data_IF_544190501376
#
_entry.id   IF_544190501376
#
_cell.length_a   1.000
_cell.length_b   1.000
_cell.length_c   1.000
_cell.angle_alpha   90.00
_cell.angle_beta   90.00
_cell.angle_gamma   90.00
#
_symmetry.space_group_name_H-M   'P 1'
#
loop_
_entity.id
_entity.type
_entity.pdbx_description
1 polymer ?
#
# COMPACT_ATOMS: atom_id res chain seq x y z
N UNK A 1 16.51 26.94 -14.71
CA UNK A 1 17.50 27.54 -13.60
C UNK A 1 18.09 26.30 -12.89
N UNK A 2 19.47 26.60 -13.23
CA UNK A 2 20.23 25.76 -12.31
C UNK A 2 20.49 26.11 -10.84
N UNK A 3 20.82 25.34 -10.16
CA UNK A 3 20.95 25.98 -8.49
C UNK A 3 22.71 24.95 -8.18
N UNK A 4 23.35 25.61 -7.40
CA UNK A 4 24.81 25.09 -7.05
C UNK A 4 24.47 24.93 -5.49
N UNK A 5 25.11 23.75 -4.99
CA UNK A 5 25.28 23.64 -3.95
C UNK A 5 26.37 22.37 -3.13
N UNK A 6 26.92 21.99 -2.43
CA UNK A 6 27.51 21.12 -1.78
C UNK A 6 27.55 19.58 -2.43
N UNK A 7 26.03 19.71 -2.35
CA UNK A 7 26.05 18.45 -3.40
C UNK A 7 26.30 18.06 -4.96
N UNK A 8 26.28 19.29 -5.56
CA UNK A 8 26.46 19.29 -7.19
C UNK A 8 25.57 20.48 -7.66
N UNK A 9 25.20 20.46 -8.79
CA UNK A 9 24.27 21.05 -9.73
C UNK A 9 22.62 20.97 -9.92
N UNK A 10 21.96 21.50 -9.77
CA UNK A 10 20.34 21.03 -9.61
C UNK A 10 19.45 21.37 -10.84
N UNK A 11 18.79 20.72 -11.33
CA UNK A 11 17.53 21.70 -11.88
C UNK A 11 16.54 20.86 -11.91
N UNK A 12 15.66 21.43 -11.91
CA UNK A 12 14.01 20.80 -12.18
C UNK A 12 14.10 21.09 -13.71
N UNK A 13 13.52 19.87 -13.97
CA UNK A 13 12.90 18.96 -15.46
C UNK A 13 11.37 18.96 -14.98
N UNK A 14 10.70 19.65 -16.44
CA UNK A 14 9.22 19.27 -16.12
C UNK A 14 8.67 19.13 -17.62
N UNK A 15 7.50 18.30 -17.98
CA UNK A 15 6.72 17.82 -18.84
C UNK A 15 5.44 17.51 -18.43
N UNK A 16 4.71 17.95 -19.50
CA UNK A 16 2.71 17.85 -19.53
C UNK A 16 2.67 16.35 -19.53
N UNK A 17 1.97 15.64 -18.96
CA UNK A 17 2.06 14.09 -19.37
C UNK A 17 0.14 14.44 -20.08
N UNK A 18 0.92 13.85 -21.41
CA UNK A 18 -0.77 13.93 -22.52
C UNK A 18 -1.88 13.06 -22.27
N UNK A 19 -1.54 11.72 -21.36
CA UNK A 19 -2.83 11.42 -21.00
C UNK A 19 -3.66 11.93 -19.76
N UNK A 20 -3.16 13.03 -19.21
CA UNK A 20 -4.24 13.75 -18.03
C UNK A 20 -3.70 15.05 -17.51
N UNK A 21 -3.11 15.49 -18.88
CA UNK A 21 -2.82 17.25 -18.78
C UNK A 21 -2.00 17.73 -17.67
N UNK A 22 -1.62 16.97 -16.38
CA UNK A 22 -1.37 17.18 -15.42
C UNK A 22 0.25 17.22 -15.66
N UNK A 23 1.32 18.43 -14.81
CA UNK A 23 2.59 18.65 -14.92
C UNK A 23 3.05 17.21 -14.33
N UNK A 24 4.10 17.27 -14.55
CA UNK A 24 5.52 15.95 -14.46
C UNK A 24 6.68 16.71 -14.11
N UNK A 25 6.79 16.31 -12.67
CA UNK A 25 8.75 17.21 -12.31
C UNK A 25 9.29 17.00 -11.74
N UNK A 26 10.53 16.45 -12.62
CA UNK A 26 11.81 15.42 -11.85
C UNK A 26 12.83 16.89 -11.54
N UNK A 27 13.67 16.14 -10.47
CA UNK A 27 14.64 16.89 -9.78
C UNK A 27 16.02 16.29 -10.10
N UNK A 28 16.79 16.75 -11.06
CA UNK A 28 17.92 16.55 -11.84
C UNK A 28 19.00 16.91 -11.09
N UNK A 29 20.20 15.80 -10.60
CA UNK A 29 21.52 16.32 -10.35
C UNK A 29 22.70 16.36 -11.54
N UNK A 30 23.17 17.04 -11.66
CA UNK A 30 24.14 16.24 -12.89
C UNK A 30 25.12 17.51 -12.85
N UNK A 31 26.16 17.87 -14.45
CA UNK A 31 26.83 18.95 -14.71
C UNK A 31 26.48 19.53 -15.59
N UNK A 32 26.47 20.84 -15.52
CA UNK A 32 26.07 21.86 -16.56
C UNK A 32 26.74 22.08 -17.53
N UNK A 33 25.99 22.01 -18.35
CA UNK A 33 26.80 22.53 -19.88
C UNK A 33 27.20 23.61 -20.00
N UNK A 34 28.01 24.01 -21.34
CA UNK A 34 29.19 25.72 -20.91
C UNK A 34 28.57 26.85 -20.73
N UNK A 35 27.15 26.54 -20.96
CA UNK A 35 26.19 27.63 -21.36
C UNK A 35 25.41 27.90 -19.66
N UNK A 36 26.00 27.13 -18.64
CA UNK A 36 24.83 26.77 -17.49
C UNK A 36 23.23 26.91 -17.82
N UNK A 37 22.60 27.06 -18.79
CA UNK A 37 21.56 26.51 -19.37
C UNK A 37 20.82 25.65 -18.65
N UNK A 38 20.87 24.13 -19.24
CA UNK A 38 20.79 22.56 -18.74
C UNK A 38 21.78 22.10 -18.14
N UNK A 39 21.49 20.88 -17.81
CA UNK A 39 22.48 19.15 -17.65
C UNK A 39 23.03 18.30 -18.90
N UNK A 40 23.88 18.58 -18.91
CA UNK A 40 24.29 17.54 -20.20
C UNK A 40 24.65 16.11 -19.06
N UNK A 41 25.38 16.16 -18.49
CA UNK A 41 25.80 14.74 -17.54
C UNK A 41 24.86 14.64 -15.92
N UNK A 42 23.53 13.96 -16.29
CA UNK A 42 22.52 13.64 -15.39
C UNK A 42 23.22 12.68 -15.01
N UNK A 43 23.83 12.79 -13.33
CA UNK A 43 23.67 11.47 -12.52
C UNK A 43 23.27 10.69 -11.46
N UNK A 44 22.01 11.79 -11.11
CA UNK A 44 20.73 11.79 -10.67
C UNK A 44 19.53 11.74 -10.94
N UNK A 45 17.85 11.34 -10.67
CA UNK A 45 16.94 12.20 -11.29
C UNK A 45 15.64 11.60 -10.34
N UNK A 46 15.38 12.41 -9.64
CA UNK A 46 13.96 11.92 -8.73
C UNK A 46 12.93 12.35 -9.62
N UNK A 47 11.65 11.57 -9.59
CA UNK A 47 10.07 12.40 -9.37
C UNK A 47 10.04 12.98 -8.68
N UNK A 48 9.63 14.42 -8.16
CA UNK A 48 8.94 15.33 -7.40
C UNK A 48 7.35 14.80 -7.48
N UNK A 49 7.10 14.95 -9.06
CA UNK A 49 5.41 14.97 -9.29
C UNK A 49 5.10 14.23 -10.07
N UNK A 50 3.84 13.05 -10.66
CA UNK A 50 3.27 13.29 -9.13
C UNK A 50 4.51 12.83 -8.35
N UNK A 51 3.85 12.56 -6.75
CA UNK A 51 4.46 11.67 -5.84
C UNK A 51 3.91 10.53 -5.93
N UNK A 52 4.19 8.90 -6.12
CA UNK A 52 3.22 7.67 -6.56
C UNK A 52 4.17 7.15 -5.72
N UNK A 53 3.57 5.86 -5.53
CA UNK A 53 3.76 4.59 -4.85
C UNK A 53 4.26 3.86 -6.89
N UNK A 54 4.75 2.91 -6.01
CA UNK A 54 5.52 1.88 -7.13
C UNK A 54 4.58 0.61 -7.01
N UNK A 55 3.37 0.78 -6.15
CA UNK A 55 2.43 -0.21 -5.96
C UNK A 55 1.43 0.23 -6.75
N UNK A 56 0.29 -0.94 -6.85
CA UNK A 56 -0.97 -0.81 -7.46
C UNK A 56 -1.78 0.60 -7.12
N UNK A 57 -2.36 0.96 -7.45
CA UNK A 57 -3.55 1.40 -6.59
C UNK A 57 -4.10 0.93 -6.08
N UNK A 58 -5.11 1.54 -4.64
CA UNK A 58 -6.03 0.70 -3.61
C UNK A 58 -7.74 0.12 -4.65
N UNK A 59 -7.61 -0.87 -4.25
CA UNK A 59 -9.63 -1.26 -5.46
C UNK A 59 -10.17 -0.10 -4.69
N UNK A 60 -11.48 -0.50 -6.02
CA UNK A 60 -12.54 0.81 -5.50
C UNK A 60 -13.67 -0.09 -4.81
N UNK A 61 -13.00 -1.14 -4.23
CA UNK A 61 -13.90 -1.72 -3.25
C UNK A 61 -13.95 -1.98 -2.29
N UNK A 62 -12.77 -1.51 -1.79
CA UNK A 62 -12.18 -1.26 -0.76
C UNK A 62 -12.60 -0.09 -0.09
N UNK A 63 -13.47 -0.40 1.09
CA UNK A 63 -13.86 1.45 2.16
C UNK A 63 -12.65 2.39 2.31
N UNK A 64 -13.31 3.47 2.21
CA UNK A 64 -12.76 4.91 1.95
C UNK A 64 -11.55 4.68 3.24
N UNK A 65 -12.00 4.94 4.45
CA UNK A 65 -10.95 4.70 5.69
C UNK A 65 -9.49 3.75 5.86
N UNK A 66 -9.99 2.74 4.99
CA UNK A 66 -8.53 1.30 4.93
C UNK A 66 -7.54 2.17 3.79
N UNK A 67 -8.80 2.51 2.44
CA UNK A 67 -8.07 2.76 1.09
C UNK A 67 -7.12 3.95 1.58
N UNK A 68 -7.53 5.06 2.31
CA UNK A 68 -6.70 6.23 2.86
C UNK A 68 -5.40 5.90 3.41
N UNK A 69 -5.03 4.86 4.45
CA UNK A 69 -4.33 4.36 5.17
C UNK A 69 -3.27 3.59 4.29
N UNK A 70 -3.82 2.52 3.72
CA UNK A 70 -3.15 1.99 2.52
C UNK A 70 -2.46 3.28 1.59
N UNK A 71 -3.22 4.00 0.84
CA UNK A 71 -2.27 5.17 0.31
C UNK A 71 -1.71 5.50 0.49
N UNK A 72 -1.95 6.31 1.82
CA UNK A 72 -0.74 7.38 2.65
C UNK A 72 0.51 6.02 3.10
N UNK A 73 0.62 5.01 3.33
CA UNK A 73 1.27 4.04 3.75
C UNK A 73 2.26 3.74 2.67
N UNK A 74 1.49 3.72 0.85
CA UNK A 74 2.36 3.07 -0.52
C UNK A 74 3.09 4.66 -0.81
N UNK A 75 3.03 5.72 -0.25
CA UNK A 75 3.56 6.80 -0.26
C UNK A 75 4.65 7.31 0.32
N UNK A 76 4.43 6.63 1.53
CA UNK A 76 5.93 7.26 2.70
C UNK A 76 6.79 6.17 2.61
N UNK A 77 6.49 5.18 1.52
CA UNK A 77 7.22 3.57 1.85
C UNK A 77 8.79 4.15 1.20
N UNK A 78 9.34 5.01 0.34
CA UNK A 78 10.66 5.16 -0.14
C UNK A 78 11.13 6.21 1.00
N UNK A 79 10.55 7.43 1.57
CA UNK A 79 10.46 8.25 2.94
C UNK A 79 10.74 7.96 4.07
N UNK A 80 9.88 7.08 4.87
CA UNK A 80 10.17 6.06 5.95
C UNK A 80 9.23 5.15 6.22
N UNK A 81 9.95 4.09 5.77
CA UNK A 81 9.59 2.82 6.01
C UNK A 81 8.57 2.47 7.40
N UNK A 82 9.11 2.81 8.63
CA UNK A 82 8.46 3.24 9.46
C UNK A 82 7.09 3.51 9.83
N UNK A 83 7.22 4.94 8.92
CA UNK A 83 5.65 5.51 8.76
C UNK A 83 4.62 4.69 7.80
N UNK A 84 5.57 4.18 6.56
CA UNK A 84 4.53 2.96 6.14
C UNK A 84 3.72 1.66 6.85
N UNK A 85 4.84 1.02 7.60
CA UNK A 85 4.54 0.14 8.47
C UNK A 85 3.61 0.62 9.63
N UNK A 86 3.67 1.63 10.15
CA UNK A 86 2.40 2.35 11.31
C UNK A 86 1.12 2.17 10.49
N UNK A 87 1.50 2.96 9.01
CA UNK A 87 0.12 3.17 8.78
C UNK A 87 -0.55 1.65 7.78
N UNK A 88 0.35 0.88 7.10
CA UNK A 88 0.15 -0.28 6.98
C UNK A 88 -0.56 -1.09 8.36
N UNK A 89 -0.58 -1.35 9.37
CA UNK A 89 -0.41 -2.01 10.37
C UNK A 89 -2.01 -1.36 11.13
N UNK A 90 -2.20 -0.24 10.87
CA UNK A 90 -3.64 0.58 11.25
C UNK A 90 -4.59 -0.22 9.84
N UNK A 91 -4.06 0.17 9.05
CA UNK A 91 -4.92 -0.37 7.50
C UNK A 91 -5.65 -2.03 7.79
N UNK A 92 -4.47 -2.75 8.63
CA UNK A 92 -4.89 -3.85 8.65
C UNK A 92 -5.96 -3.78 10.01
N UNK A 93 -5.62 -3.69 11.13
CA UNK A 93 -6.05 -3.47 12.07
C UNK A 93 -7.92 -3.05 11.71
N UNK A 94 -7.93 -2.05 10.83
CA UNK A 94 -9.03 -1.62 10.33
C UNK A 94 -10.14 -2.33 9.25
N UNK A 95 -8.92 -3.46 8.69
CA UNK A 95 -9.61 -4.34 7.85
C UNK A 95 -10.13 -5.54 8.90
N UNK A 96 -9.68 -6.23 9.56
CA UNK A 96 -9.89 -7.18 10.40
C UNK A 96 -10.92 -6.88 11.08
N UNK A 97 -11.38 -5.53 11.99
CA UNK A 97 -12.39 -5.24 12.51
C UNK A 97 -13.43 -5.46 11.96
N UNK A 98 -13.58 -4.62 10.44
CA UNK A 98 -14.96 -4.77 9.37
C UNK A 98 -15.22 -5.89 8.90
N UNK A 99 -14.22 -6.48 8.71
CA UNK A 99 -14.56 -7.36 7.67
C UNK A 99 -14.41 -9.13 8.34
N UNK A 100 -13.08 -9.54 9.10
CA UNK A 100 -13.14 -10.58 9.93
C UNK A 100 -13.98 -10.67 11.16
N UNK A 101 -14.54 -9.62 11.57
CA UNK A 101 -15.77 -9.06 12.50
C UNK A 101 -14.49 -9.56 14.39
N UNK A 102 -13.31 -9.59 14.12
CA UNK A 102 -12.68 -9.78 14.96
C UNK A 102 -12.85 -8.70 16.42
N UNK A 103 -12.47 -8.99 17.89
CA UNK A 103 -12.97 -8.04 18.90
C UNK A 103 -11.72 -7.26 18.82
N UNK A 104 -11.75 -5.65 19.16
CA UNK A 104 -10.93 -4.52 19.48
C UNK A 104 -9.83 -4.94 20.39
N UNK A 105 -8.78 -5.46 20.45
CA UNK A 105 -7.81 -5.90 20.97
C UNK A 105 -6.19 -5.34 19.98
N UNK A 106 -5.03 -5.39 20.88
CA UNK A 106 -3.90 -5.49 19.80
C UNK A 106 -4.24 -6.24 18.73
N UNK A 107 -3.31 -5.40 17.40
CA UNK A 107 -2.89 -6.61 16.12
C UNK A 107 -3.08 -7.60 16.32
N UNK A 108 -1.68 -8.07 17.39
CA UNK A 108 -1.44 -9.28 17.23
C UNK A 108 -2.64 -10.34 17.55
N UNK A 109 -3.33 -10.61 18.66
CA UNK A 109 -4.38 -10.93 19.35
C UNK A 109 -5.33 -10.79 18.23
N UNK A 110 -5.51 -9.75 17.49
CA UNK A 110 -6.82 -9.51 16.32
C UNK A 110 -6.21 -10.40 14.92
N UNK A 111 -4.76 -10.42 14.97
CA UNK A 111 -4.44 -11.85 13.82
C UNK A 111 -4.50 -13.02 14.32
N UNK A 112 -4.45 -13.12 15.42
CA UNK A 112 -4.52 -14.42 15.95
C UNK A 112 -5.99 -15.31 16.31
N UNK A 113 -6.99 -14.46 16.81
CA UNK A 113 -8.66 -14.51 16.10
C UNK A 113 -9.13 -14.78 14.96
N UNK A 114 -7.84 -13.96 14.33
CA UNK A 114 -7.83 -14.32 12.76
C UNK A 114 -7.71 -15.96 12.01
N UNK A 115 -6.26 -16.40 12.63
CA UNK A 115 -5.99 -17.38 12.50
C UNK A 115 -7.02 -18.36 12.76
N UNK A 116 -7.37 -18.60 14.25
CA UNK A 116 -8.11 -19.43 15.03
C UNK A 116 -9.45 -19.57 14.41
N UNK A 117 -10.17 -18.49 13.49
CA UNK A 117 -11.36 -19.09 12.97
C UNK A 117 -11.16 -19.48 11.32
N UNK A 118 -10.02 -20.24 10.85
CA UNK A 118 -9.91 -21.05 9.92
C UNK A 118 -10.45 -20.39 8.36
N UNK A 119 -10.70 -19.09 8.41
CA UNK A 119 -11.52 -18.90 7.05
C UNK A 119 -10.42 -17.79 5.91
N UNK A 120 -9.44 -17.84 6.53
CA UNK A 120 -8.48 -17.26 5.16
C UNK A 120 -7.43 -19.14 4.48
N UNK A 121 -8.25 -18.57 3.24
CA UNK A 121 -6.57 -19.89 2.40
C UNK A 121 -5.36 -19.91 3.25
N UNK A 122 -4.99 -20.55 2.98
CA UNK A 122 -3.42 -21.50 4.20
C UNK A 122 -2.60 -20.40 3.61
N UNK A 123 -2.08 -20.07 2.24
CA UNK A 123 -1.07 -19.19 2.48
C UNK A 123 -1.17 -17.30 3.05
N UNK A 124 -2.54 -17.29 2.83
CA UNK A 124 -2.86 -15.76 3.78
C UNK A 124 -2.72 -15.67 4.78
N UNK A 125 -2.81 -16.95 5.58
CA UNK A 125 -2.59 -17.38 6.92
C UNK A 125 -1.61 -17.07 7.23
N UNK A 126 -0.38 -17.75 6.41
CA UNK A 126 0.96 -17.75 6.61
C UNK A 126 1.40 -16.48 6.66
N UNK A 127 1.34 -15.82 5.53
CA UNK A 127 1.58 -14.89 5.45
C UNK A 127 1.42 -13.37 6.31
N UNK A 128 -0.05 -13.39 6.94
CA UNK A 128 -0.57 -12.42 8.15
C UNK A 128 0.37 -13.00 9.94
N UNK A 129 0.20 -14.54 9.44
CA UNK A 129 1.07 -14.64 10.86
C UNK A 129 2.85 -14.20 10.77
N UNK A 130 3.40 -14.09 9.29
CA UNK A 130 4.54 -13.52 9.69
C UNK A 130 4.80 -12.26 10.02
N UNK A 131 3.61 -11.39 9.83
CA UNK A 131 3.36 -10.13 9.85
C UNK A 131 3.24 -10.27 11.63
N UNK A 132 2.45 -10.66 12.34
CA UNK A 132 2.11 -11.28 13.72
C UNK A 132 3.74 -11.54 14.36
N UNK A 133 4.73 -12.47 13.61
CA UNK A 133 5.61 -12.54 14.11
C UNK A 133 7.10 -11.47 14.44
N UNK A 134 6.78 -10.88 12.67
CA UNK A 134 7.76 -9.63 12.50
C UNK A 134 7.67 -8.61 13.01
N UNK A 135 6.41 -7.92 13.60
CA UNK A 135 6.09 -7.22 14.67
C UNK A 135 6.45 -7.49 15.75
N UNK A 136 6.69 -8.70 16.13
CA UNK A 136 6.64 -9.53 17.53
C UNK A 136 8.74 -9.57 17.44
N UNK A 137 9.34 -9.43 16.78
CA UNK A 137 10.40 -9.36 16.39
C UNK A 137 11.46 -8.62 15.86
N UNK A 138 10.76 -6.98 15.39
CA UNK A 138 11.19 -5.46 15.50
C UNK A 138 11.21 -5.26 16.94
N UNK A 139 10.15 -5.99 17.70
CA UNK A 139 10.11 -5.87 19.33
C UNK A 139 10.71 -6.79 19.99
N UNK A 140 12.12 -6.65 20.67
CA UNK A 140 12.83 -7.19 21.54
C UNK A 140 11.78 -8.08 22.60
N UNK A 141 11.74 -8.40 23.10
CA UNK A 141 10.92 -9.90 23.92
C UNK A 141 10.51 -9.39 24.93
N UNK A 142 9.77 -8.17 25.21
CA UNK A 142 9.31 -7.80 26.26
C UNK A 142 8.10 -6.72 25.78
N UNK A 143 6.90 -7.43 25.88
CA UNK A 143 5.50 -7.12 25.91
C UNK A 143 5.65 -5.41 25.25
N UNK A 144 5.31 -4.36 24.44
CA UNK A 144 5.30 -3.23 23.61
C UNK A 144 4.23 -3.03 24.59
N UNK A 145 3.95 -2.58 26.23
CA UNK A 145 2.63 -2.51 26.41
C UNK A 145 2.51 -0.56 26.41
N UNK A 146 3.37 0.31 25.48
CA UNK A 146 3.87 1.49 25.68
C UNK A 146 3.72 1.80 23.72
N UNK A 147 2.42 2.65 23.62
CA UNK A 147 2.13 3.34 22.24
C UNK A 147 2.46 3.95 22.06
N UNK A 148 3.85 4.17 22.05
CA UNK A 148 4.96 5.92 21.58
C UNK A 148 6.10 5.17 21.02
N UNK A 149 6.69 3.50 21.39
CA UNK A 149 7.88 3.48 20.67
C UNK A 149 8.08 3.59 19.58
N UNK A 150 9.42 4.31 18.74
CA UNK A 150 8.99 3.74 17.33
C UNK A 150 10.45 2.96 17.19
N UNK A 151 10.20 1.50 16.85
CA UNK A 151 10.71 0.60 16.79
C UNK A 151 11.80 1.03 15.51
N UNK A 152 12.78 0.56 15.10
CA UNK A 152 13.42 0.04 13.80
C UNK A 152 12.11 -0.73 13.01
N UNK A 153 12.15 -0.59 11.69
CA UNK A 153 11.34 -0.98 10.60
C UNK A 153 12.25 -1.13 9.52
N UNK A 154 12.96 -2.86 9.15
CA UNK A 154 13.26 -2.58 7.36
C UNK A 154 12.45 -2.28 6.51
N UNK A 155 13.28 -2.07 5.36
CA UNK A 155 11.70 -1.74 4.44
C UNK A 155 11.30 -2.60 3.64
N UNK A 156 12.04 -3.70 3.73
CA UNK A 156 11.19 -5.45 3.47
C UNK A 156 10.21 -5.87 4.28
N UNK A 157 10.05 -5.73 5.56
CA UNK A 157 9.48 -5.99 6.81
C UNK A 157 7.76 -4.75 6.41
N UNK A 158 8.04 -3.62 6.14
CA UNK A 158 7.13 -2.50 5.89
C UNK A 158 6.54 -3.21 4.35
N UNK A 159 7.51 -3.45 3.40
CA UNK A 159 7.02 -3.62 2.18
C UNK A 159 6.19 -4.86 1.78
N UNK A 160 6.48 -6.14 2.99
CA UNK A 160 5.83 -7.31 3.32
C UNK A 160 4.33 -7.06 4.04
N UNK A 161 3.85 -5.23 4.83
CA UNK A 161 2.83 -5.62 5.18
C UNK A 161 1.79 -4.84 4.54
N UNK A 162 2.72 -4.32 3.28
CA UNK A 162 1.45 -3.57 2.47
C UNK A 162 1.23 -4.56 1.45
N UNK A 163 1.77 -5.77 1.16
CA UNK A 163 1.26 -7.08 -0.15
C UNK A 163 0.45 -8.13 0.48
N UNK A 164 0.53 -8.17 2.33
CA UNK A 164 -0.14 -8.93 3.18
C UNK A 164 -1.72 -8.33 2.81
N UNK A 165 -1.52 -6.87 3.10
CA UNK A 165 -2.68 -5.98 3.03
C UNK A 165 -3.50 -6.17 1.13
N UNK A 166 -2.57 -6.14 0.07
CA UNK A 166 -3.26 -6.27 -0.57
C UNK A 166 -3.86 -7.22 -1.00
N UNK A 167 -3.27 -8.92 -0.84
CA UNK A 167 -3.86 -9.75 -0.49
C UNK A 167 -5.20 -10.27 0.10
N UNK A 168 -5.38 -9.33 1.15
CA UNK A 168 -6.17 -9.54 2.25
C UNK A 168 -7.34 -8.76 1.27
N UNK A 169 -7.10 -7.39 0.66
CA UNK A 169 -8.27 -6.59 -0.09
C UNK A 169 -8.70 -7.50 -1.04
N UNK A 170 -8.02 -8.08 -2.15
CA UNK A 170 -8.77 -8.86 -2.82
C UNK A 170 -9.48 -9.79 -2.25
N UNK A 171 -8.79 -10.67 -1.02
CA UNK A 171 -9.58 -11.65 -0.71
C UNK A 171 -11.04 -11.11 -0.22
N UNK A 172 -11.32 -10.26 0.88
CA UNK A 172 -12.64 -9.90 1.16
C UNK A 172 -13.15 -8.66 0.76
N UNK A 173 -12.77 -7.78 -0.40
CA UNK A 173 -13.35 -7.12 -0.64
C UNK A 173 -13.86 -7.12 -2.51
N UNK A 174 -12.51 -7.68 -3.26
CA UNK A 174 -12.41 -7.73 -4.59
C UNK A 174 -12.92 -9.14 -5.41
N UNK A 175 -12.65 -10.32 -4.59
CA UNK A 175 -13.00 -11.56 -5.08
C UNK A 175 -14.66 -11.81 -4.87
N UNK A 176 -14.95 -11.23 -3.90
CA UNK A 176 -16.47 -10.92 -3.47
C UNK A 176 -17.31 -10.57 -4.37
N UNK A 177 -17.08 -9.30 -5.09
CA UNK A 177 -17.42 -8.11 -5.79
C UNK A 177 -17.62 -8.86 -7.07
N UNK A 178 -16.66 -9.59 -7.45
CA UNK A 178 -16.43 -10.06 -9.11
C UNK A 178 -17.23 -11.07 -9.01
N UNK A 179 -17.14 -12.15 -8.24
CA UNK A 179 -18.16 -12.85 -7.84
C UNK A 179 -19.45 -12.74 -7.66
N UNK A 180 -20.17 -11.78 -7.64
CA UNK A 180 -21.49 -11.29 -7.16
C UNK A 180 -21.52 -10.72 -8.62
N UNK A 181 -21.06 -9.94 -9.13
CA UNK A 181 -21.07 -9.01 -10.69
C UNK A 181 -21.03 -10.48 -11.62
N UNK A 182 -20.47 -11.68 -11.71
CA UNK A 182 -20.37 -12.18 -12.70
C UNK A 182 -21.99 -13.38 -12.20
N UNK A 183 -22.39 -13.28 -10.94
CA UNK A 183 -23.45 -14.17 -10.77
C UNK A 183 -24.65 -13.35 -11.52
N UNK A 184 -24.65 -11.85 -11.16
CA UNK A 184 -25.77 -11.12 -11.70
C UNK A 184 -25.72 -11.02 -12.86
N UNK A 185 -25.10 -10.56 -13.24
CA UNK A 185 -24.62 -10.92 -15.00
C UNK A 185 -25.51 -12.40 -15.96
N UNK A 186 -25.04 -13.37 -14.90
CA UNK A 186 -25.97 -14.50 -15.83
C UNK A 186 -27.32 -14.79 -15.01
N UNK A 187 -27.76 -14.14 -14.11
CA UNK A 187 -28.99 -14.37 -13.25
C UNK A 187 -29.79 -13.39 -14.53
N UNK A 188 -29.31 -11.78 -15.21
CA UNK A 188 -30.02 -11.31 -16.15
C UNK A 188 -29.99 -11.96 -17.52
N UNK A 189 -29.00 -13.06 -17.45
CA UNK A 189 -28.98 -13.52 -18.97
C UNK A 189 -30.34 -14.82 -18.73
N UNK A 190 -30.50 -15.50 -17.21
CA UNK A 190 -31.10 -16.67 -17.15
C UNK A 190 -32.54 -16.22 -17.08
N UNK A 191 -33.02 -14.96 -16.84
CA UNK A 191 -33.86 -13.95 -16.64
C UNK A 191 -34.72 -14.26 -18.07
N UNK A 192 -33.89 -13.32 -18.75
CA UNK A 192 -34.11 -13.25 -19.96
C UNK A 192 -34.49 -14.58 -20.91
N UNK A 193 -33.85 -15.38 -20.61
CA UNK A 193 -34.30 -17.06 -21.11
C UNK A 193 -35.26 -17.57 -20.46
N UNK A 194 -35.95 -17.18 -19.89
CA UNK A 194 -37.62 -17.16 -18.85
C UNK A 194 -36.77 -18.30 -17.78
N UNK A 195 -35.64 -18.86 -17.61
CA UNK A 195 -35.37 -19.83 -16.75
C UNK A 195 -35.18 -19.14 -15.11
N UNK A 196 -35.25 -19.80 -14.03
CA UNK A 196 -34.88 -19.61 -12.54
C UNK A 196 -33.87 -19.51 -12.68
N UNK A 197 -33.34 -17.97 -11.74
CA UNK A 197 -31.69 -17.53 -10.96
C UNK A 197 -31.04 -18.73 -10.29
N UNK A 198 -29.54 -18.93 -10.73
CA UNK A 198 -28.85 -19.46 -9.82
C UNK A 198 -28.77 -19.36 -8.53
N UNK A 199 -29.06 -20.30 -7.70
CA UNK A 199 -28.60 -20.48 -6.32
C UNK A 199 -27.42 -20.44 -5.69
#
# INVERSE_FOLDING_TARGET
MITEDTAGHWAAASCICPACSKAVIFLARGRPNDAATSLENVYDSTLVRPRGSNRPPCPADVPAEIAEDYSEACLVMNDSPKASAALGRRALQHLLRASAGVKKSDLSNEIQELLDSEKLPTHIAENIDAIRNIGNFSAHPQKSSSTGEILPVEPHEAEWTLEVLEQLFDFYYVQPAKAKAKRDALNAKLAEAGKPPMK
#
